data_IF_692265094917
#
_entry.id   IF_692265094917
#
_cell.length_a   1.000
_cell.length_b   1.000
_cell.length_c   1.000
_cell.angle_alpha   90.00
_cell.angle_beta   90.00
_cell.angle_gamma   90.00
#
_symmetry.space_group_name_H-M   'P 1'
#
loop_
_entity.id
_entity.type
_entity.pdbx_description
1 polymer ?
#
# COMPACT_ATOMS: atom_id res chain seq x y z
N UNK A 1 10.99 20.02 -1.39
CA UNK A 1 10.74 18.75 -2.68
C UNK A 1 10.86 20.36 -3.71
N UNK A 2 11.95 19.52 -4.73
CA UNK A 2 11.91 20.78 -5.58
C UNK A 2 11.12 20.94 -6.71
N UNK A 3 10.29 21.42 -6.77
CA UNK A 3 9.11 21.83 -7.36
C UNK A 3 9.39 21.67 -9.19
N UNK A 4 10.47 22.10 -9.83
CA UNK A 4 10.99 21.97 -11.21
C UNK A 4 11.22 20.60 -11.39
N UNK A 5 11.43 19.45 -10.59
CA UNK A 5 11.79 18.04 -10.63
C UNK A 5 9.93 17.09 -10.56
N UNK A 6 8.95 17.90 -10.34
CA UNK A 6 7.60 17.04 -10.36
C UNK A 6 6.83 17.71 -10.98
N UNK A 7 5.87 17.40 -11.91
CA UNK A 7 4.84 17.53 -12.43
C UNK A 7 3.73 16.51 -12.29
N UNK A 8 2.70 17.48 -11.64
CA UNK A 8 1.39 16.60 -11.60
C UNK A 8 0.18 16.99 -13.12
N UNK A 9 -0.17 15.80 -13.68
CA UNK A 9 -1.05 16.30 -14.55
C UNK A 9 -2.25 14.93 -14.84
N UNK A 10 -3.20 15.48 -15.06
CA UNK A 10 -4.67 14.97 -14.81
C UNK A 10 -5.42 14.83 -16.32
N UNK A 11 -4.79 13.65 -17.11
CA UNK A 11 -5.00 13.49 -18.41
C UNK A 11 -6.97 13.05 -18.29
N UNK A 12 -8.14 14.00 -19.04
CA UNK A 12 -9.34 13.02 -19.49
C UNK A 12 -9.37 11.89 -19.60
N UNK A 13 -8.62 10.70 -20.27
CA UNK A 13 -9.01 9.40 -20.78
C UNK A 13 -7.62 8.44 -20.40
N UNK A 14 -7.99 7.45 -20.16
CA UNK A 14 -7.16 6.52 -20.22
C UNK A 14 -5.70 6.90 -21.46
N UNK A 15 -6.50 6.60 -22.35
CA UNK A 15 -5.37 7.22 -23.44
C UNK A 15 -5.07 8.28 -23.56
N UNK A 16 -5.15 9.16 -23.21
CA UNK A 16 -4.46 10.46 -23.34
C UNK A 16 -3.35 10.14 -22.18
N UNK A 17 -3.49 9.90 -21.11
CA UNK A 17 -2.61 9.62 -20.11
C UNK A 17 -1.61 8.87 -20.08
N UNK A 18 -1.59 7.73 -21.40
CA UNK A 18 -0.67 6.97 -22.02
C UNK A 18 0.29 7.27 -22.65
N UNK A 19 -0.66 8.17 -23.50
CA UNK A 19 0.48 9.25 -24.55
C UNK A 19 1.36 10.08 -23.94
N UNK A 20 0.82 10.55 -22.97
CA UNK A 20 1.49 11.74 -21.95
C UNK A 20 3.09 10.85 -21.24
N UNK A 21 2.62 9.76 -21.06
CA UNK A 21 3.64 9.35 -20.49
C UNK A 21 4.72 8.53 -21.79
N UNK A 22 4.26 8.49 -22.10
CA UNK A 22 5.02 8.15 -23.67
C UNK A 22 6.01 9.38 -23.64
N UNK A 23 5.30 10.51 -24.30
CA UNK A 23 5.98 11.67 -24.28
C UNK A 23 6.70 12.25 -22.89
N UNK A 24 6.47 11.86 -21.80
CA UNK A 24 7.60 12.19 -20.99
C UNK A 24 8.66 10.98 -20.79
N UNK A 25 8.33 10.15 -21.05
CA UNK A 25 9.31 9.01 -21.15
C UNK A 25 10.20 9.34 -22.24
N UNK A 26 9.66 9.47 -23.18
CA UNK A 26 10.69 9.97 -24.53
C UNK A 26 11.39 11.53 -24.48
N UNK A 27 11.31 12.20 -23.52
CA UNK A 27 11.76 13.26 -23.20
C UNK A 27 12.95 12.77 -21.88
N UNK A 28 12.87 11.99 -21.21
CA UNK A 28 13.54 11.26 -20.70
C UNK A 28 13.59 11.23 -18.73
N UNK A 29 12.37 11.44 -18.52
CA UNK A 29 11.78 11.44 -17.25
C UNK A 29 12.44 10.37 -16.66
N UNK A 30 13.00 10.05 -15.25
CA UNK A 30 13.21 9.64 -14.56
C UNK A 30 12.44 8.77 -13.98
N UNK A 31 10.92 8.98 -13.45
CA UNK A 31 10.02 8.41 -12.66
C UNK A 31 9.06 8.92 -13.65
N UNK A 32 7.73 7.83 -13.87
CA UNK A 32 6.33 8.42 -14.67
C UNK A 32 5.45 7.45 -12.93
N UNK A 33 4.53 8.07 -12.17
CA UNK A 33 3.78 7.32 -11.43
C UNK A 33 1.94 7.48 -12.06
N UNK A 34 1.28 6.47 -11.86
CA UNK A 34 0.22 6.12 -12.46
C UNK A 34 -0.96 5.75 -11.29
N UNK A 35 -1.33 6.80 -10.54
CA UNK A 35 -2.44 6.87 -9.03
C UNK A 35 -4.25 6.95 -9.80
N UNK A 36 -4.22 6.31 -10.14
CA UNK A 36 -4.11 4.58 -10.13
C UNK A 36 -4.21 4.21 -11.53
N UNK A 37 -3.85 2.63 -11.75
CA UNK A 37 -4.20 2.25 -12.99
C UNK A 37 -5.56 1.81 -13.38
N UNK A 38 -6.63 1.51 -12.22
CA UNK A 38 -7.74 1.20 -12.36
C UNK A 38 -8.64 2.09 -11.95
N UNK A 39 -8.31 3.76 -11.80
CA UNK A 39 -9.40 4.81 -11.90
C UNK A 39 -9.22 5.43 -13.29
N UNK A 40 -8.46 5.29 -14.16
CA UNK A 40 -8.25 6.00 -15.63
C UNK A 40 -9.33 5.39 -16.31
N UNK A 41 -10.43 5.78 -16.75
CA UNK A 41 -11.45 5.96 -17.50
C UNK A 41 -11.34 5.87 -19.24
N UNK A 42 -11.33 4.59 -19.93
CA UNK A 42 -11.21 4.83 -20.90
C UNK A 42 -12.11 5.78 -22.10
N UNK A 43 -11.20 6.32 -23.38
CA UNK A 43 -11.98 7.04 -24.11
C UNK A 43 -13.34 6.77 -24.38
N UNK A 44 -13.62 5.48 -24.80
CA UNK A 44 -14.88 5.50 -25.21
C UNK A 44 -15.97 5.37 -24.22
N UNK A 45 -15.59 5.36 -23.04
CA UNK A 45 -16.50 5.31 -21.99
C UNK A 45 -16.57 7.06 -21.55
N UNK A 46 -15.61 7.53 -21.86
CA UNK A 46 -15.20 9.49 -21.49
C UNK A 46 -16.59 9.89 -21.89
N UNK A 47 -16.87 9.40 -23.60
CA UNK A 47 -17.57 10.36 -24.54
C UNK A 47 -18.15 10.16 -24.97
N UNK A 48 -18.66 8.78 -24.25
CA UNK A 48 -20.48 8.59 -24.07
C UNK A 48 -21.32 9.76 -23.60
N UNK A 49 -22.40 9.65 -24.43
CA UNK A 49 -23.66 10.93 -23.85
C UNK A 49 -24.32 9.90 -23.16
N UNK A 50 -25.25 10.64 -22.11
CA UNK A 50 -26.13 10.46 -21.02
C UNK A 50 -27.32 9.88 -21.68
N UNK A 51 -27.35 10.11 -23.20
CA UNK A 51 -28.76 9.29 -23.95
C UNK A 51 -28.06 7.72 -24.08
N UNK A 52 -26.66 7.32 -24.03
CA UNK A 52 -26.93 5.76 -24.31
C UNK A 52 -26.52 4.85 -22.92
N UNK A 53 -27.27 5.25 -21.92
CA UNK A 53 -27.32 4.73 -20.85
C UNK A 53 -28.06 3.26 -20.94
N UNK A 54 -28.21 2.74 -22.14
CA UNK A 54 -28.29 0.91 -22.23
C UNK A 54 -27.24 0.37 -22.53
N UNK A 55 -26.67 0.38 -22.88
CA UNK A 55 -25.09 0.40 -23.80
C UNK A 55 -24.20 -0.05 -22.23
N UNK A 56 -24.78 -1.17 -21.82
CA UNK A 56 -23.19 -1.10 -20.66
C UNK A 56 -21.98 -1.32 -20.99
N UNK A 57 -21.60 -0.60 -20.54
CA UNK A 57 -19.59 0.20 -20.28
C UNK A 57 -19.43 -1.70 -20.26
N UNK A 58 -18.74 -2.29 -21.60
CA UNK A 58 -18.03 -3.33 -21.60
C UNK A 58 -17.12 -4.02 -20.23
N UNK A 59 -17.42 -4.86 -19.56
CA UNK A 59 -16.44 -5.21 -18.98
C UNK A 59 -14.91 -5.78 -19.36
N UNK A 60 -14.73 -4.69 -19.22
CA UNK A 60 -12.81 -4.99 -19.73
C UNK A 60 -12.18 -4.06 -20.75
N UNK A 61 -12.99 -2.81 -20.53
CA UNK A 61 -12.75 -2.00 -21.39
C UNK A 61 -11.38 -1.53 -21.11
N UNK A 62 -10.73 -0.81 -20.27
CA UNK A 62 -9.65 -0.58 -19.28
C UNK A 62 -8.81 -1.60 -19.56
N UNK A 63 -8.91 -2.96 -19.05
CA UNK A 63 -7.62 -3.88 -19.40
C UNK A 63 -7.40 -4.03 -20.86
N UNK A 64 -8.10 -4.01 -22.01
CA UNK A 64 -7.85 -3.99 -23.64
C UNK A 64 -7.13 -2.77 -24.39
N UNK A 65 -7.15 -1.62 -23.17
CA UNK A 65 -6.46 -0.27 -23.49
C UNK A 65 -5.30 -0.60 -23.13
N UNK A 66 -5.11 -1.00 -21.48
CA UNK A 66 -3.55 -1.21 -21.47
C UNK A 66 -2.63 -2.38 -21.50
N UNK A 67 -3.61 -3.86 -22.67
CA UNK A 67 -3.03 -5.03 -23.05
C UNK A 67 -2.23 -4.37 -24.38
N UNK A 68 -3.55 -3.45 -25.05
CA UNK A 68 -3.03 -2.71 -26.56
C UNK A 68 -1.29 -1.94 -26.08
N UNK A 69 -1.49 -0.52 -25.15
CA UNK A 69 -0.86 0.39 -24.84
C UNK A 69 0.30 -0.19 -24.15
N UNK A 70 0.65 -0.93 -23.37
CA UNK A 70 1.46 -1.44 -22.46
C UNK A 70 2.91 -1.96 -22.96
N UNK A 71 2.57 -2.94 -24.09
CA UNK A 71 3.69 -3.04 -25.21
C UNK A 71 4.70 -1.58 -25.87
N UNK A 72 3.71 -0.90 -26.09
CA UNK A 72 4.99 0.45 -26.59
C UNK A 72 5.04 1.09 -25.58
N UNK A 73 4.78 1.41 -24.50
CA UNK A 73 4.92 2.05 -22.87
C UNK A 73 6.45 1.34 -22.62
N UNK A 74 6.48 0.30 -22.61
CA UNK A 74 7.27 -0.37 -21.97
C UNK A 74 8.62 -0.24 -23.16
N UNK A 75 8.21 -0.25 -24.50
CA UNK A 75 9.35 0.10 -25.41
C UNK A 75 10.46 1.13 -25.35
N UNK A 76 9.22 2.47 -24.95
CA UNK A 76 10.15 3.44 -24.96
C UNK A 76 10.83 3.90 -23.60
N UNK A 77 10.18 3.29 -22.41
CA UNK A 77 11.16 3.39 -21.41
C UNK A 77 12.45 2.17 -21.19
N UNK A 78 12.14 1.25 -21.54
CA UNK A 78 13.57 0.67 -21.82
C UNK A 78 14.75 1.29 -22.34
N UNK A 79 14.65 1.75 -23.50
CA UNK A 79 15.32 2.64 -24.48
C UNK A 79 15.71 3.82 -23.73
N UNK A 80 14.86 4.68 -22.68
CA UNK A 80 15.18 6.02 -21.97
C UNK A 80 15.65 5.87 -20.70
N UNK A 81 15.29 4.87 -20.22
CA UNK A 81 16.54 4.30 -18.69
C UNK A 81 14.78 5.07 -17.74
N UNK A 82 13.78 5.09 -17.98
CA UNK A 82 12.95 5.85 -17.09
C UNK A 82 12.00 4.40 -16.62
N UNK A 83 11.73 4.64 -15.41
CA UNK A 83 11.18 3.85 -14.11
C UNK A 83 9.28 4.46 -14.40
N UNK A 84 8.65 3.32 -14.56
CA UNK A 84 6.86 3.24 -14.19
C UNK A 84 6.93 2.42 -12.97
N UNK A 85 5.91 3.51 -12.01
CA UNK A 85 5.43 2.99 -10.95
C UNK A 85 3.78 3.17 -11.28
N UNK A 86 3.06 1.59 -11.36
CA UNK A 86 1.23 1.55 -11.25
C UNK A 86 0.76 1.08 -10.09
N UNK A 87 0.14 2.46 -9.25
CA UNK A 87 -1.12 2.04 -8.12
C UNK A 87 -1.84 1.05 -8.53
N UNK A 88 -2.39 0.13 -8.08
CA UNK A 88 -3.17 -0.53 -8.55
C UNK A 88 -3.81 -1.13 -6.84
N UNK A 89 -5.53 -0.74 -7.04
CA UNK A 89 -6.24 -1.51 -5.93
C UNK A 89 -6.52 -2.67 -5.96
N UNK A 90 -6.72 -2.96 -4.42
CA UNK A 90 -7.15 -4.86 -4.74
C UNK A 90 -8.73 -4.76 -4.18
N UNK A 91 -9.64 -5.41 -5.30
CA UNK A 91 -11.27 -6.03 -4.98
C UNK A 91 -10.95 -7.21 -4.54
N UNK A 92 -12.40 -7.17 -3.97
CA UNK A 92 -12.81 -8.57 -3.88
C UNK A 92 -13.34 -9.36 -5.37
N UNK A 93 -12.88 -10.58 -5.43
CA UNK A 93 -13.31 -11.05 -6.91
C UNK A 93 -14.58 -11.63 -6.63
N UNK A 94 -15.22 -10.75 -6.96
CA UNK A 94 -16.96 -11.68 -7.14
C UNK A 94 -16.94 -12.67 -8.27
N UNK A 95 -16.80 -14.16 -7.21
CA UNK A 95 -17.40 -15.59 -7.71
C UNK A 95 -18.39 -15.88 -7.70
N UNK A 96 -19.76 -16.31 -8.51
CA UNK A 96 -20.33 -16.84 -8.86
C UNK A 96 -21.05 -18.55 -7.93
N UNK A 97 -19.55 -19.00 -7.89
CA UNK A 97 -19.34 -20.46 -7.57
C UNK A 97 -18.04 -20.59 -6.23
N UNK A 98 -17.99 -21.18 -5.23
CA UNK A 98 -17.11 -21.49 -4.55
C UNK A 98 -15.42 -22.01 -5.45
N UNK A 99 -14.79 -21.70 -4.97
CA UNK A 99 -13.47 -21.83 -5.94
C UNK A 99 -11.83 -21.77 -5.00
N UNK A 100 -11.20 -22.77 -5.32
CA UNK A 100 -10.01 -22.45 -4.32
C UNK A 100 -8.86 -21.67 -4.73
N UNK A 101 -9.27 -20.70 -5.56
CA UNK A 101 -8.75 -19.44 -6.02
C UNK A 101 -8.65 -18.42 -5.49
N UNK A 102 -7.71 -17.16 -5.57
CA UNK A 102 -7.43 -16.12 -5.11
C UNK A 102 -8.75 -15.19 -4.75
N UNK A 103 -9.54 -14.91 -3.32
CA UNK A 103 -10.64 -14.12 -3.52
C UNK A 103 -10.12 -13.06 -4.13
N UNK A 104 -9.17 -12.06 -4.42
CA UNK A 104 -8.83 -10.84 -4.62
C UNK A 104 -8.40 -10.72 -5.61
N UNK A 105 -8.32 -9.44 -6.81
CA UNK A 105 -7.81 -8.99 -7.81
C UNK A 105 -7.55 -8.12 -7.85
N UNK A 106 -5.95 -7.34 -8.45
CA UNK A 106 -5.92 -6.29 -9.06
C UNK A 106 -7.25 -5.79 -9.91
N UNK A 107 -6.69 -4.32 -10.15
CA UNK A 107 -7.60 -3.29 -11.33
C UNK A 107 -6.64 -3.23 -12.59
N UNK A 108 -6.42 -2.96 -13.84
CA UNK A 108 -6.42 -2.91 -14.93
C UNK A 108 -5.51 -4.17 -15.39
N UNK A 109 -6.32 -5.30 -15.15
CA UNK A 109 -6.20 -6.97 -15.87
C UNK A 109 -4.60 -7.17 -15.47
N UNK A 110 -4.69 -8.49 -16.81
CA UNK A 110 -3.80 -9.58 -16.91
C UNK A 110 -2.27 -8.55 -17.32
N UNK A 111 -2.88 -7.49 -18.10
CA UNK A 111 -1.44 -7.05 -18.65
C UNK A 111 -0.59 -6.48 -18.12
N UNK A 112 -0.83 -5.45 -16.68
CA UNK A 112 0.25 -5.05 -15.72
C UNK A 112 0.74 -6.53 -14.78
N UNK A 113 0.21 -7.67 -14.99
CA UNK A 113 0.65 -8.61 -14.10
C UNK A 113 1.96 -9.37 -15.28
N UNK A 114 1.73 -9.44 -16.51
CA UNK A 114 3.12 -9.84 -17.27
C UNK A 114 4.29 -8.68 -17.48
N UNK A 115 3.32 -7.46 -17.78
CA UNK A 115 4.61 -6.53 -18.14
C UNK A 115 5.77 -5.88 -17.44
N UNK A 116 5.04 -5.86 -15.72
CA UNK A 116 5.47 -5.46 -14.62
C UNK A 116 7.16 -6.19 -13.90
N UNK A 117 7.82 -5.82 -13.63
CA UNK A 117 9.30 -6.60 -13.33
C UNK A 117 9.26 -6.63 -12.16
N UNK A 118 8.46 -5.70 -11.07
CA UNK A 118 8.23 -6.13 -9.65
C UNK A 118 6.87 -5.85 -9.35
N UNK A 119 6.72 -6.35 -8.33
CA UNK A 119 5.21 -6.54 -8.06
C UNK A 119 5.11 -6.88 -6.49
N UNK A 120 4.23 -5.76 -5.81
CA UNK A 120 4.35 -5.78 -4.06
C UNK A 120 2.69 -5.54 -3.90
N UNK A 121 2.33 -6.27 -2.76
CA UNK A 121 1.30 -6.69 -2.43
C UNK A 121 1.07 -5.67 -1.04
N UNK A 122 0.78 -4.41 -0.91
CA UNK A 122 1.11 -4.21 0.52
C UNK A 122 -0.48 -3.68 1.19
N UNK A 123 -0.73 -4.87 2.62
CA UNK A 123 -1.74 -4.87 3.45
C UNK A 123 -1.51 -3.96 4.87
N UNK A 124 -2.40 -3.38 4.91
CA UNK A 124 -2.49 -3.19 6.30
C UNK A 124 -3.07 -4.10 7.43
N UNK A 125 -1.92 -4.44 8.35
CA UNK A 125 -2.06 -5.45 9.34
C UNK A 125 -2.36 -4.93 10.33
N UNK A 126 -2.01 -3.69 11.28
CA UNK A 126 -2.50 -3.46 12.39
C UNK A 126 -2.75 -1.66 12.49
N UNK A 127 -3.28 -1.35 13.20
CA UNK A 127 -3.74 0.15 13.18
C UNK A 127 -2.57 0.66 14.60
N UNK A 128 -1.58 1.29 14.57
CA UNK A 128 -1.10 2.15 15.61
C UNK A 128 -2.32 3.24 16.13
N UNK A 129 -2.03 3.13 17.60
CA UNK A 129 -3.05 4.07 18.51
C UNK A 129 -2.16 4.83 19.41
N UNK A 130 -2.31 5.82 19.34
CA UNK A 130 -1.55 6.68 20.61
C UNK A 130 -2.79 7.55 21.07
N UNK A 131 -2.50 7.66 22.90
CA UNK A 131 -3.19 8.68 23.54
C UNK A 131 -3.02 10.06 23.34
N UNK A 132 -3.26 10.85 22.45
CA UNK A 132 -3.49 12.66 21.88
C UNK A 132 -3.97 13.40 22.63
N UNK A 133 -3.61 14.13 23.43
CA UNK A 133 -4.84 15.22 23.73
C UNK A 133 -6.00 15.78 23.21
N UNK A 134 -7.06 15.62 23.67
CA UNK A 134 -7.81 16.68 22.94
C UNK A 134 -8.22 17.59 23.48
N UNK A 135 -7.81 18.92 23.21
CA UNK A 135 -7.81 20.31 23.59
C UNK A 135 -9.39 20.93 23.72
N UNK A 136 -10.49 20.34 23.62
CA UNK A 136 -12.49 20.47 23.44
C UNK A 136 -12.81 19.62 25.12
N UNK A 137 -11.90 18.60 24.80
CA UNK A 137 -12.61 17.09 26.33
C UNK A 137 -11.89 17.52 26.91
N UNK A 138 -10.82 18.18 27.44
CA UNK A 138 -9.23 18.11 27.75
C UNK A 138 -8.79 16.59 28.58
N UNK A 139 -8.96 15.84 27.77
CA UNK A 139 -8.95 14.28 28.10
C UNK A 139 -8.12 14.12 27.35
N UNK A 140 -7.21 12.94 27.39
CA UNK A 140 -6.26 12.02 26.35
C UNK A 140 -7.29 10.79 25.65
N UNK A 141 -7.93 11.40 24.34
CA UNK A 141 -8.31 10.17 23.36
C UNK A 141 -7.51 9.76 23.26
N UNK A 142 -7.71 7.97 22.81
CA UNK A 142 -7.32 7.23 22.04
C UNK A 142 -7.37 7.33 20.06
N UNK A 143 -6.54 7.59 19.69
CA UNK A 143 -6.54 8.15 18.35
C UNK A 143 -5.14 6.67 17.49
N UNK A 144 -5.97 6.48 16.02
CA UNK A 144 -5.20 6.14 15.06
C UNK A 144 -3.97 6.68 14.68
N UNK A 145 -2.84 6.83 14.68
CA UNK A 145 -1.87 7.66 14.26
C UNK A 145 -1.07 7.27 13.15
N UNK A 146 -1.13 6.05 12.58
CA UNK A 146 -0.64 4.98 11.57
C UNK A 146 -1.04 3.57 11.36
N UNK A 147 0.19 2.82 11.22
CA UNK A 147 -0.15 1.41 11.02
C UNK A 147 1.16 0.60 10.63
N UNK A 148 1.04 -0.84 10.78
CA UNK A 148 1.82 -1.52 10.04
C UNK A 148 1.45 -1.92 9.02
N UNK A 149 2.21 -2.03 8.08
CA UNK A 149 1.57 -2.47 7.07
C UNK A 149 2.90 -3.50 6.09
N UNK A 150 2.04 -4.59 5.70
CA UNK A 150 2.56 -5.83 5.12
C UNK A 150 3.07 -5.93 3.62
N UNK A 151 4.17 -6.26 3.08
CA UNK A 151 4.68 -5.65 2.03
C UNK A 151 5.47 -6.74 1.25
N UNK A 152 4.24 -7.49 0.57
CA UNK A 152 4.59 -8.97 0.23
C UNK A 152 5.01 -8.79 -1.51
N UNK A 153 6.39 -9.76 -1.87
CA UNK A 153 6.76 -9.58 -3.26
C UNK A 153 6.32 -10.71 -4.06
N UNK A 154 5.26 -10.15 -4.69
CA UNK A 154 4.33 -11.25 -5.47
C UNK A 154 4.61 -11.44 -7.28
N UNK A 155 6.07 -10.94 -7.02
CA UNK A 155 6.91 -11.07 -8.40
C UNK A 155 7.94 -9.91 -8.62
N UNK A 156 9.10 -10.83 -8.59
CA UNK A 156 10.70 -10.07 -9.10
C UNK A 156 11.45 -11.24 -10.14
N UNK A 157 11.59 -10.18 -11.34
CA UNK A 157 12.71 -10.74 -12.24
C UNK A 157 13.78 -9.91 -11.74
N UNK A 158 13.89 -9.07 -11.17
CA UNK A 158 15.55 -8.65 -10.89
C UNK A 158 16.43 -9.01 -9.80
N UNK A 159 15.66 -10.20 -9.34
CA UNK A 159 16.43 -10.95 -8.11
C UNK A 159 15.47 -11.95 -7.64
N UNK A 160 16.14 -12.81 -6.50
CA UNK A 160 15.53 -13.64 -5.45
C UNK A 160 14.65 -13.79 -4.63
N UNK A 161 14.01 -12.28 -4.74
CA UNK A 161 12.97 -11.77 -3.40
C UNK A 161 11.98 -12.31 -3.69
N UNK A 162 11.35 -13.15 -4.65
CA UNK A 162 10.09 -13.28 -5.06
C UNK A 162 9.19 -14.44 -3.52
N UNK A 163 7.93 -13.83 -3.24
CA UNK A 163 8.20 -14.38 -1.97
C UNK A 163 8.69 -14.06 -0.49
N UNK A 164 9.07 -13.42 -0.61
CA UNK A 164 9.25 -12.49 0.78
C UNK A 164 8.03 -11.79 0.98
N UNK A 165 8.05 -11.62 2.26
CA UNK A 165 7.23 -10.80 3.19
C UNK A 165 8.12 -9.87 4.36
N UNK A 166 7.44 -8.61 4.29
CA UNK A 166 8.46 -7.68 5.53
C UNK A 166 7.23 -6.72 5.96
N UNK A 167 7.47 -6.38 6.57
CA UNK A 167 6.38 -5.23 7.23
C UNK A 167 6.97 -4.06 8.05
N UNK A 168 6.20 -2.37 7.38
CA UNK A 168 7.37 -1.79 8.06
C UNK A 168 5.96 -0.45 8.48
N UNK A 169 5.97 0.73 8.85
CA UNK A 169 5.53 1.37 10.27
C UNK A 169 5.22 2.35 9.21
N UNK A 170 3.78 3.25 9.06
CA UNK A 170 3.36 4.17 8.23
C UNK A 170 2.49 4.91 9.60
N UNK A 171 3.17 6.28 9.62
CA UNK A 171 2.82 6.92 10.14
C UNK A 171 1.83 8.22 9.78
N UNK A 172 0.55 8.40 10.02
CA UNK A 172 -0.54 9.59 9.32
C UNK A 172 0.13 10.76 9.48
N UNK A 173 0.48 11.30 8.29
CA UNK A 173 1.07 12.92 8.02
C UNK A 173 2.36 13.37 7.93
N UNK A 174 3.44 12.04 8.37
CA UNK A 174 4.52 12.21 8.36
C UNK A 174 4.96 10.99 6.82
N UNK A 175 4.41 9.69 6.84
CA UNK A 175 4.51 8.22 5.82
C UNK A 175 5.36 7.34 6.48
N UNK A 176 6.45 6.91 5.84
CA UNK A 176 6.98 5.82 6.26
C UNK A 176 7.91 6.36 7.41
N UNK A 177 7.51 5.62 8.55
CA UNK A 177 8.66 5.30 10.07
C UNK A 177 9.49 4.80 10.05
N UNK A 178 10.99 5.34 8.85
CA UNK A 178 11.83 4.85 9.48
C UNK A 178 12.90 4.70 10.20
N UNK A 179 12.75 5.81 11.48
CA UNK A 179 12.89 5.10 12.75
C UNK A 179 12.65 4.23 13.80
N UNK A 180 11.08 4.04 13.19
CA UNK A 180 10.65 3.11 13.94
C UNK A 180 11.23 1.68 13.57
N UNK A 181 11.08 1.51 12.22
CA UNK A 181 11.95 0.24 11.64
C UNK A 181 13.42 0.17 11.73
N UNK A 182 14.34 1.14 12.47
CA UNK A 182 15.38 1.17 12.88
C UNK A 182 15.27 0.38 14.43
N UNK A 183 14.85 0.92 15.52
CA UNK A 183 14.41 0.95 16.52
C UNK A 183 13.94 -0.67 16.56
N UNK A 184 13.41 -1.50 15.72
CA UNK A 184 12.49 -2.87 15.94
C UNK A 184 13.78 -3.53 15.17
N UNK A 185 14.30 -3.21 14.40
CA UNK A 185 15.37 -4.21 13.95
C UNK A 185 16.98 -3.86 14.92
N UNK A 186 17.02 -2.77 15.56
CA UNK A 186 18.25 -2.94 16.42
C UNK A 186 17.63 -3.74 17.54
N UNK A 187 16.44 -3.56 17.64
CA UNK A 187 15.69 -4.50 18.95
C UNK A 187 15.57 -6.23 18.72
N UNK A 188 15.56 -6.55 17.79
CA UNK A 188 15.70 -8.01 17.01
C UNK A 188 17.13 -8.36 16.98
N UNK A 189 17.93 -7.73 17.08
CA UNK A 189 19.63 -8.06 16.77
C UNK A 189 20.17 -7.53 18.08
N UNK A 190 19.52 -7.23 19.54
CA UNK A 190 20.28 -6.87 20.77
C UNK A 190 20.27 -5.75 20.66
N UNK A 191 20.97 -5.02 19.57
CA UNK A 191 20.91 -3.94 19.64
C UNK A 191 20.66 -2.95 20.59
N UNK A 192 19.13 -2.76 20.51
CA UNK A 192 18.77 -1.87 22.23
C UNK A 192 18.32 -3.51 23.06
N UNK A 193 18.67 -3.57 23.89
CA UNK A 193 18.24 -4.27 25.13
C UNK A 193 16.83 -4.13 25.58
N UNK A 194 16.22 -5.06 25.77
CA UNK A 194 14.75 -4.17 26.44
C UNK A 194 14.95 -5.10 27.27
N UNK A 195 14.52 -4.28 28.90
CA UNK A 195 14.46 -5.52 30.12
C UNK A 195 12.74 -4.37 30.82
N UNK A 196 12.02 -5.75 30.35
CA UNK A 196 10.66 -5.31 30.59
C UNK A 196 10.27 -3.80 29.89
N UNK A 197 10.04 -2.96 30.67
CA UNK A 197 9.18 -1.93 29.81
C UNK A 197 10.60 -0.51 29.54
N UNK A 198 11.63 -1.21 29.57
CA UNK A 198 12.94 -0.11 29.86
C UNK A 198 13.86 -0.69 28.65
N UNK A 199 13.97 0.12 27.67
CA UNK A 199 15.12 -0.09 26.34
C UNK A 199 16.15 0.59 26.88
N UNK A 200 17.47 -0.19 26.45
CA UNK A 200 18.40 0.69 26.88
C UNK A 200 19.68 0.25 25.59
N UNK A 201 20.39 1.27 25.21
CA UNK A 201 21.33 1.19 24.27
C UNK A 201 22.66 2.08 24.96
N UNK A 202 23.58 1.68 24.24
CA UNK A 202 24.58 2.25 24.49
C UNK A 202 25.52 2.95 23.01
N UNK A 203 25.14 4.26 23.50
CA UNK A 203 25.49 5.34 21.83
C UNK A 203 26.98 6.03 22.83
N UNK A 204 27.01 6.79 21.67
CA UNK A 204 28.28 7.26 21.66
C UNK A 204 28.65 8.38 22.68
N UNK A 205 27.22 9.26 22.40
CA UNK A 205 26.57 9.81 23.94
C UNK A 205 26.69 9.68 24.99
N UNK A 206 26.87 8.36 25.05
CA UNK A 206 26.54 7.73 26.67
C UNK A 206 25.28 6.39 26.83
N UNK A 207 25.17 5.71 27.42
CA UNK A 207 24.07 5.04 28.06
C UNK A 207 22.80 5.62 27.99
N UNK A 208 22.03 4.95 27.04
CA UNK A 208 20.72 5.62 27.06
C UNK A 208 19.49 5.08 27.84
N UNK A 209 19.00 4.76 28.28
CA UNK A 209 17.76 4.26 29.26
C UNK A 209 16.67 4.84 29.29
N UNK A 210 15.40 4.49 28.78
CA UNK A 210 14.18 5.08 28.66
C UNK A 210 13.32 4.24 28.80
N UNK A 211 12.49 4.67 29.22
CA UNK A 211 10.18 3.80 29.56
C UNK A 211 10.13 3.37 27.71
N UNK A 212 9.65 2.17 27.64
CA UNK A 212 8.95 2.32 26.46
C UNK A 212 9.44 2.99 25.10
N UNK A 213 8.91 2.34 23.87
CA UNK A 213 8.74 2.89 22.27
C UNK A 213 8.55 4.62 22.28
N UNK A 214 8.08 5.21 23.08
CA UNK A 214 7.88 6.58 22.69
C UNK A 214 8.90 7.55 23.19
N UNK A 215 9.16 7.29 24.54
CA UNK A 215 10.23 7.90 25.16
C UNK A 215 11.97 7.61 24.65
N UNK A 216 11.82 6.19 24.26
CA UNK A 216 13.03 6.08 23.40
C UNK A 216 13.78 6.90 22.21
N UNK A 217 11.99 7.12 21.12
CA UNK A 217 11.76 7.68 20.35
C UNK A 217 12.21 9.10 20.35
N UNK A 218 11.46 9.54 21.33
CA UNK A 218 11.71 11.23 21.68
C UNK A 218 12.99 11.56 21.66
N UNK A 219 13.40 10.96 22.26
CA UNK A 219 15.50 10.74 22.93
C UNK A 219 15.68 10.87 21.10
N UNK A 220 15.67 10.16 20.29
CA UNK A 220 16.70 9.77 19.16
C UNK A 220 15.97 10.99 18.19
N UNK A 221 15.09 11.72 18.06
CA UNK A 221 14.46 12.81 17.76
C UNK A 221 15.07 13.70 18.09
N UNK A 222 15.36 13.76 19.55
CA UNK A 222 15.82 15.57 19.88
C UNK A 222 17.49 15.18 19.73
N UNK A 223 17.95 14.03 19.15
CA UNK A 223 19.08 13.90 19.37
C UNK A 223 19.78 12.95 17.49
N UNK A 224 20.00 13.63 16.82
CA UNK A 224 19.73 13.27 15.76
C UNK A 224 21.35 12.37 15.14
N UNK A 225 22.35 12.58 16.07
CA UNK A 225 23.87 11.92 15.69
C UNK A 225 23.73 10.51 16.63
N UNK A 226 22.75 10.72 17.62
CA UNK A 226 22.60 8.94 18.37
C UNK A 226 22.06 8.55 17.31
N UNK A 227 20.45 8.85 16.59
CA UNK A 227 19.67 8.43 15.31
C UNK A 227 20.87 7.77 14.50
N UNK A 228 22.10 8.33 13.94
CA UNK A 228 22.72 8.31 12.93
C UNK A 228 23.86 6.83 13.58
N UNK A 229 24.17 7.18 14.49
CA UNK A 229 24.80 5.93 15.04
C UNK A 229 23.91 4.78 15.14
N UNK A 230 23.15 4.48 15.63
CA UNK A 230 21.91 3.83 16.09
C UNK A 230 21.49 3.12 14.42
N UNK A 231 21.24 3.88 13.37
CA UNK A 231 21.30 3.45 12.52
C UNK A 231 22.37 2.68 11.59
N UNK A 232 23.74 3.60 11.62
CA UNK A 232 25.18 2.78 11.04
C UNK A 232 25.16 1.38 11.59
N UNK A 233 24.95 0.90 13.24
CA UNK A 233 24.96 -0.26 13.69
C UNK A 233 23.51 -0.86 12.84
N UNK A 234 22.69 -0.84 12.50
CA UNK A 234 21.48 -1.59 12.13
C UNK A 234 22.04 -1.80 10.43
N UNK A 235 22.62 -1.01 9.60
CA UNK A 235 22.80 -1.17 8.74
C UNK A 235 23.00 -2.52 7.89
N UNK A 236 24.29 -3.44 8.59
CA UNK A 236 24.39 -4.78 8.41
C UNK A 236 23.56 -6.20 8.67
N UNK A 237 22.44 -5.19 9.26
CA UNK A 237 20.85 -6.00 8.91
C UNK A 237 19.84 -6.34 8.11
N UNK A 238 20.20 -5.23 7.26
CA UNK A 238 19.16 -4.67 6.51
C UNK A 238 18.90 -6.01 5.77
N UNK A 239 17.98 -6.14 5.05
CA UNK A 239 17.39 -7.31 4.18
C UNK A 239 17.74 -8.67 4.71
N UNK A 240 18.10 -9.08 6.49
CA UNK A 240 18.21 -10.25 7.11
C UNK A 240 16.79 -10.57 7.07
N UNK A 241 15.57 -10.29 7.31
CA UNK A 241 14.53 -10.30 7.65
C UNK A 241 14.32 -9.86 9.04
N UNK A 242 13.42 -9.18 9.73
CA UNK A 242 13.30 -8.83 10.96
C UNK A 242 11.95 -9.04 11.80
N UNK A 243 11.18 -9.66 10.90
CA UNK A 243 10.18 -10.56 11.49
C UNK A 243 9.97 -12.33 11.87
N UNK A 244 9.94 -12.72 12.83
CA UNK A 244 9.96 -14.12 12.89
C UNK A 244 8.77 -14.77 12.51
N UNK A 245 8.37 -16.22 12.36
CA UNK A 245 7.55 -16.88 11.32
C UNK A 245 6.06 -16.44 12.37
N UNK A 246 6.64 -16.68 13.18
CA UNK A 246 5.51 -16.28 14.84
C UNK A 246 4.97 -14.93 14.73
N UNK A 247 5.75 -13.99 14.18
CA UNK A 247 5.56 -12.68 14.21
C UNK A 247 4.23 -12.16 12.81
N UNK A 248 4.37 -13.00 11.76
CA UNK A 248 3.67 -13.11 10.61
C UNK A 248 2.71 -14.13 10.79
N UNK A 249 2.61 -15.51 11.51
CA UNK A 249 1.86 -16.07 11.85
C UNK A 249 0.72 -14.68 12.93
N UNK A 250 0.83 -14.25 13.47
CA UNK A 250 0.07 -13.12 14.26
C UNK A 250 -0.74 -12.35 13.00
N UNK A 251 0.00 -11.71 12.31
CA UNK A 251 -0.14 -11.11 11.30
C UNK A 251 -1.51 -11.35 10.20
N UNK A 252 -0.85 -12.79 10.21
CA UNK A 252 -1.95 -13.50 9.13
C UNK A 252 -3.25 -14.11 9.55
N UNK A 253 -3.37 -14.56 11.18
CA UNK A 253 -4.62 -14.55 11.95
C UNK A 253 -5.23 -12.98 12.33
N UNK A 254 -4.97 -12.07 12.24
CA UNK A 254 -5.55 -10.61 12.41
C UNK A 254 -5.84 -10.25 10.71
N UNK A 255 -4.95 -10.76 9.99
CA UNK A 255 -5.14 -9.91 8.39
C UNK A 255 -6.68 -11.17 7.99
N UNK A 256 -6.81 -12.56 8.36
CA UNK A 256 -8.03 -13.42 8.15
C UNK A 256 -9.34 -12.77 9.05
N UNK A 257 -8.86 -12.61 10.21
CA UNK A 257 -10.19 -11.80 11.00
C UNK A 257 -10.62 -10.50 10.40
N UNK A 258 -9.81 -9.52 9.95
CA UNK A 258 -10.40 -8.61 9.29
C UNK A 258 -10.94 -8.75 7.96
N UNK A 259 -10.53 -9.70 7.16
CA UNK A 259 -11.46 -9.96 5.70
C UNK A 259 -12.37 -10.89 6.09
N UNK A 260 -12.64 -11.61 7.11
CA UNK A 260 -13.97 -11.95 7.66
C UNK A 260 -15.18 -11.10 8.06
N UNK A 261 -14.42 -10.46 8.91
CA UNK A 261 -15.17 -8.98 9.64
C UNK A 261 -15.45 -8.01 8.29
N UNK A 262 -15.18 -7.71 6.95
CA UNK A 262 -15.26 -6.99 6.11
C UNK A 262 -16.59 -7.77 5.16
N UNK A 263 -16.43 -9.30 4.83
CA UNK A 263 -17.67 -9.96 4.39
C UNK A 263 -18.33 -10.41 5.01
N UNK A 264 -18.12 -10.21 6.59
CA UNK A 264 -19.92 -10.03 7.28
C UNK A 264 -20.64 -8.48 7.35
N UNK A 265 -19.97 -7.46 7.18
CA UNK A 265 -20.31 -5.92 6.58
C UNK A 265 -20.98 -5.90 5.77
N UNK A 266 -20.53 -6.71 4.58
CA UNK A 266 -21.22 -6.42 3.69
C UNK A 266 -21.98 -7.34 2.99
N UNK A 267 -22.04 -8.93 3.56
CA UNK A 267 -23.00 -9.60 3.72
C UNK A 267 -24.57 -9.44 4.24
N UNK A 268 -24.96 -8.35 5.16
CA UNK A 268 -26.40 -7.88 5.22
C UNK A 268 -27.02 -6.98 4.47
N UNK A 269 -26.63 -7.03 3.35
CA UNK A 269 -27.83 -6.42 2.09
C UNK A 269 -28.82 -6.98 1.90
N UNK A 270 -28.97 -8.27 2.57
CA UNK A 270 -30.32 -8.70 2.12
C UNK A 270 -31.35 -9.08 2.85
N UNK A 271 -32.40 -8.05 3.13
CA UNK A 271 -32.91 -7.93 3.49
C UNK A 271 -34.85 -6.58 3.03
N UNK A 272 -34.83 -6.84 1.47
CA UNK A 272 -35.61 -6.11 1.54
C UNK A 272 -37.04 -6.71 1.20
N UNK A 273 -37.99 -6.20 1.98
CA UNK A 273 -39.31 -6.45 2.16
C UNK A 273 -39.98 -7.42 0.66
N UNK A 274 -40.60 -8.36 0.51
CA UNK A 274 -41.39 -8.91 -0.35
C UNK A 274 -43.07 -8.05 -0.47
N UNK A 275 -42.82 -7.54 -1.19
CA UNK A 275 -44.58 -6.42 -1.34
C UNK A 275 -44.96 -8.05 -1.73
N UNK A 276 -46.50 -8.29 -0.94
CA UNK A 276 -47.27 -9.42 -1.54
C UNK A 276 -48.49 -8.21 -2.40
N UNK A 277 -48.27 -8.90 -3.84
CA UNK A 277 -49.24 -8.24 -4.69
C UNK A 277 -50.52 -8.98 -4.14
N UNK A 278 -51.96 -8.62 -3.65
CA UNK A 278 -52.97 -9.55 -3.55
C UNK A 278 -53.75 -9.24 -4.91
N UNK A 279 -53.74 -10.20 -5.42
CA UNK A 279 -55.06 -10.44 -6.31
C UNK A 279 -56.17 -10.14 -5.22
N UNK A 280 -56.89 -9.47 -5.59
CA UNK A 280 -58.18 -9.79 -5.28
C UNK A 280 -58.70 -8.96 -6.32
N UNK A 281 -59.81 -10.29 -7.37
CA UNK A 281 -60.98 -9.76 -8.02
C UNK A 281 -61.97 -8.30 -7.63
N UNK A 282 -62.17 -8.51 -8.56
CA UNK A 282 -63.66 -8.03 -9.40
C UNK A 282 -63.68 -7.60 -10.45
#
# INVERSE_FOLDING_TARGET
>A
SDPTKFELVQPNTLEDGIKLAMIYASAGVDLIVFDSVGAAVPARIANREMSDAGEQAKVGDLQAVWSMELPNLKSIIARKGTAVLGISQIRAKISTMPSNGPTTQPQGGNAWKFYSSVRLELRRVKNEKSNLYNALTHKKDERVTGGIIRAKVIKCKLSSSQGREEAFYIRWGTGIDDMRSVMEIASAHNIIKKKGAWMEWGSPSGLINKQGVNQFREHLEANPDDFQALYHQVLPFLGQGTFTEDDLEDIDEVGNLLAEMEDTLLGDGEGAPKVEENEDSE
#
